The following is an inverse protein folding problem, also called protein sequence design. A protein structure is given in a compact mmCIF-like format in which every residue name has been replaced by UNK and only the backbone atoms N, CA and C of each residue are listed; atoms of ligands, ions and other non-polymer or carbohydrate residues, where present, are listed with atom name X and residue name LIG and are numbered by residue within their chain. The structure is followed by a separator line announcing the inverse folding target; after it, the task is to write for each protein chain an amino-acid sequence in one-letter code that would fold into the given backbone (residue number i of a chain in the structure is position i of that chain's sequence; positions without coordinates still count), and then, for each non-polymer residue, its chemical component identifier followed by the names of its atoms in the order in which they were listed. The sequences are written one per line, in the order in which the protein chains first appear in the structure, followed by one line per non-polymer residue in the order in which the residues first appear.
data_IF_733551868351
#
_entry.id   IF_733551868351
#
_cell.length_a   1.000
_cell.length_b   1.000
_cell.length_c   1.000
_cell.angle_alpha   90.00
_cell.angle_beta   90.00
_cell.angle_gamma   90.00
#
_symmetry.space_group_name_H-M   'P 1'
#
loop_
_entity.id
_entity.type
_entity.pdbx_description
1 polymer ?
#
# COMPACT_ATOMS: atom_id res chain seq x y z
N UNK A 1 -11.90 18.19 20.69
CA UNK A 1 -11.05 17.47 19.61
C UNK A 1 -12.24 15.94 19.35
N UNK A 2 -12.59 16.05 18.35
CA UNK A 2 -13.51 14.37 18.14
C UNK A 2 -12.66 13.87 18.41
N UNK A 3 -13.27 12.11 18.78
CA UNK A 3 -12.76 11.06 19.11
C UNK A 3 -12.49 10.12 17.38
N UNK A 4 -10.91 9.92 18.29
CA UNK A 4 -10.28 9.27 17.16
C UNK A 4 -10.90 7.89 16.88
N UNK A 5 -11.62 7.71 15.92
CA UNK A 5 -12.58 7.00 15.14
C UNK A 5 -11.64 5.49 14.02
N UNK A 6 -10.63 6.02 13.48
CA UNK A 6 -10.12 5.00 12.49
C UNK A 6 -8.96 4.57 13.18
N UNK A 7 -8.76 3.27 12.10
CA UNK A 7 -8.19 2.06 12.82
C UNK A 7 -6.57 1.77 11.68
N UNK A 8 -6.93 2.68 10.73
CA UNK A 8 -5.75 2.95 9.88
C UNK A 8 -5.81 3.90 8.76
N UNK A 9 -5.01 4.76 7.68
CA UNK A 9 -5.19 5.19 7.13
C UNK A 9 -4.66 5.28 6.09
N UNK A 10 -5.02 6.03 4.66
CA UNK A 10 -4.54 5.73 3.64
C UNK A 10 -4.16 7.58 3.11
N UNK A 11 -2.62 7.38 2.65
CA UNK A 11 -2.45 8.51 1.34
C UNK A 11 -2.48 8.16 0.10
N UNK A 12 -2.90 9.37 -0.35
CA UNK A 12 -3.00 8.93 -1.92
C UNK A 12 -4.06 8.26 -2.41
N UNK A 13 -4.78 8.94 -2.90
CA UNK A 13 -6.03 8.56 -3.35
C UNK A 13 -6.58 8.39 -4.89
N UNK A 14 -4.75 8.05 -5.73
CA UNK A 14 -5.22 7.40 -7.21
C UNK A 14 -5.78 6.30 -6.92
N UNK A 15 -5.98 5.32 -8.16
CA UNK A 15 -6.67 4.25 -8.27
C UNK A 15 -6.16 3.31 -7.51
N UNK A 16 -4.80 3.13 -7.14
CA UNK A 16 -4.22 2.09 -5.98
C UNK A 16 -4.87 2.05 -4.93
N UNK A 17 -4.24 3.74 -4.41
CA UNK A 17 -4.83 3.73 -3.34
C UNK A 17 -6.51 3.89 -2.64
N UNK A 18 -6.98 4.34 -3.55
CA UNK A 18 -8.78 4.26 -3.39
C UNK A 18 -8.88 3.05 -3.56
N UNK A 19 -8.70 1.76 -4.13
CA UNK A 19 -9.14 0.21 -4.30
C UNK A 19 -8.41 -0.21 -2.97
N UNK A 20 -7.57 0.28 -2.25
CA UNK A 20 -6.77 -0.06 -1.25
C UNK A 20 -7.57 0.30 0.01
N UNK A 21 -7.58 1.42 -0.35
CA UNK A 21 -8.90 1.78 1.07
C UNK A 21 -10.16 1.60 1.15
N UNK A 22 -10.80 1.36 -0.06
CA UNK A 22 -12.20 0.92 -0.04
C UNK A 22 -11.93 -1.29 0.51
N UNK A 23 -11.12 -1.82 -0.17
CA UNK A 23 -10.70 -2.86 0.39
C UNK A 23 -10.82 -3.20 1.95
N UNK A 24 -9.28 -1.90 2.28
CA UNK A 24 -9.56 -1.99 3.83
C UNK A 24 -10.91 -2.05 4.81
N UNK A 25 -12.26 -0.60 3.92
CA UNK A 25 -13.34 -0.79 4.69
C UNK A 25 -13.90 -1.87 4.57
N UNK A 26 -14.28 -2.51 2.93
CA UNK A 26 -14.93 -3.78 3.28
C UNK A 26 -14.69 -5.34 4.42
N UNK A 27 -13.50 -5.01 4.89
CA UNK A 27 -13.53 -6.19 5.80
C UNK A 27 -13.24 -5.44 7.14
N UNK A 28 -14.47 -4.08 7.54
CA UNK A 28 -14.57 -3.58 8.68
C UNK A 28 -13.71 -3.19 9.68
N UNK A 29 -12.49 -2.55 8.77
CA UNK A 29 -11.74 -0.94 8.94
C UNK A 29 -12.42 0.35 9.04
N UNK A 30 -12.34 1.10 9.62
CA UNK A 30 -12.63 2.18 9.85
C UNK A 30 -11.03 3.12 9.14
N UNK A 31 -11.09 3.90 7.95
CA UNK A 31 -10.09 3.87 7.15
C UNK A 31 -10.08 5.63 6.93
N UNK A 32 -9.40 6.09 7.52
CA UNK A 32 -9.00 8.11 7.58
C UNK A 32 -8.44 7.81 5.91
N UNK A 33 -8.73 8.68 5.48
CA UNK A 33 -8.77 9.23 3.90
C UNK A 33 -7.93 10.73 3.80
N UNK A 34 -7.00 10.40 3.40
CA UNK A 34 -6.09 12.08 2.72
C UNK A 34 -5.64 11.59 1.20
N UNK A 35 -5.71 12.96 0.86
CA UNK A 35 -5.09 13.14 -0.39
C UNK A 35 -4.48 14.97 -0.63
N UNK A 36 -3.10 15.06 -1.13
CA UNK A 36 -2.86 16.41 -1.29
C UNK A 36 -3.89 17.41 -1.85
N UNK A 37 -4.42 16.85 -2.91
CA UNK A 37 -5.71 17.73 -3.61
C UNK A 37 -6.81 17.36 -2.86
N UNK A 38 -8.05 17.48 -2.28
CA UNK A 38 -9.22 17.04 -1.61
C UNK A 38 -10.34 16.57 -2.65
N UNK A 39 -9.93 17.10 -3.99
CA UNK A 39 -11.18 16.93 -4.62
C UNK A 39 -10.75 15.07 -5.01
N UNK A 40 -9.91 14.67 -4.92
CA UNK A 40 -9.61 12.68 -5.07
C UNK A 40 -10.58 12.41 -3.83
N UNK A 41 -9.95 12.60 -2.75
CA UNK A 41 -10.71 12.27 -1.27
C UNK A 41 -12.25 12.89 -1.39
N UNK A 42 -13.14 13.71 -2.33
CA UNK A 42 -14.43 14.59 -2.56
C UNK A 42 -14.42 13.18 -3.58
N UNK A 43 -14.49 12.82 -4.62
CA UNK A 43 -14.34 11.88 -5.63
C UNK A 43 -14.70 10.43 -5.15
N UNK A 44 -13.76 9.96 -3.87
CA UNK A 44 -13.78 8.72 -3.36
C UNK A 44 -15.26 8.44 -2.37
N UNK A 45 -15.46 9.86 -1.53
CA UNK A 45 -16.57 10.02 -0.94
C UNK A 45 -18.27 9.69 -1.86
N UNK A 46 -17.72 10.56 -2.72
CA UNK A 46 -18.73 10.27 -3.74
C UNK A 46 -19.84 9.06 -4.61
N UNK A 47 -18.52 8.49 -4.71
CA UNK A 47 -18.68 7.48 -5.57
C UNK A 47 -18.82 5.88 -4.63
N UNK A 48 -18.11 6.14 -3.69
CA UNK A 48 -17.94 5.14 -2.70
C UNK A 48 -18.19 4.96 -1.34
N UNK A 49 -18.35 6.17 -0.69
CA UNK A 49 -18.89 6.51 0.70
C UNK A 49 -19.89 5.73 1.95
N UNK A 50 -20.40 4.87 0.85
CA UNK A 50 -21.35 4.35 1.47
C UNK A 50 -20.65 3.10 1.40
N UNK A 51 -19.54 2.33 0.70
CA UNK A 51 -19.06 0.73 0.93
C UNK A 51 -18.46 0.56 2.10
N UNK A 52 -18.41 1.47 2.93
CA UNK A 52 -17.88 0.76 4.91
C UNK A 52 -17.67 2.47 5.30
N UNK A 53 -16.58 2.23 6.51
CA UNK A 53 -16.66 3.45 7.00
C UNK A 53 -15.33 3.92 6.90
N UNK A 54 -15.58 5.89 6.61
CA UNK A 54 -14.23 6.18 5.68
C UNK A 54 -14.55 7.65 6.69
N UNK A 55 -12.88 8.40 6.87
CA UNK A 55 -13.10 9.40 7.65
C UNK A 55 -12.27 10.31 6.54
N UNK A 56 -13.01 11.24 5.88
CA UNK A 56 -12.18 11.95 4.87
C UNK A 56 -11.72 13.34 5.87
N UNK A 57 -10.07 13.53 5.24
CA UNK A 57 -9.54 14.57 5.81
C UNK A 57 -9.34 15.43 5.04
N UNK A 58 -9.11 16.85 5.48
CA UNK A 58 -8.84 18.10 4.40
C UNK A 58 -7.28 17.84 4.36
N UNK A 59 -6.56 18.68 5.73
CA UNK A 59 -5.60 18.63 6.32
C UNK A 59 -5.01 16.97 6.80
N UNK A 60 -3.62 17.31 6.85
CA UNK A 60 -3.25 16.16 7.63
C UNK A 60 -2.79 16.40 9.05
N UNK A 61 -3.61 17.30 9.73
CA UNK A 61 -3.24 17.18 10.75
C UNK A 61 -4.64 16.71 11.31
N UNK A 62 -5.88 16.81 10.77
CA UNK A 62 -6.98 16.11 10.63
C UNK A 62 -7.20 14.82 10.96
N UNK A 63 -6.21 14.18 9.63
CA UNK A 63 -5.78 12.87 9.13
C UNK A 63 -5.34 11.96 10.67
N UNK A 64 -4.49 13.04 10.99
CA UNK A 64 -3.38 12.38 12.10
C UNK A 64 -4.53 12.25 13.38
N UNK A 65 -5.15 13.11 13.63
CA UNK A 65 -6.38 13.62 14.62
C UNK A 65 -7.09 12.05 14.75
N UNK A 66 -7.81 11.69 13.71
CA UNK A 66 -8.78 10.46 13.44
C UNK A 66 -8.04 9.80 13.72
N UNK A 67 -6.78 9.41 14.09
CA UNK A 67 -6.24 7.67 13.86
C UNK A 67 -5.89 7.34 15.26
N UNK A 68 -6.30 6.07 15.52
CA UNK A 68 -6.31 5.39 16.85
C UNK A 68 -4.92 5.48 16.73
N UNK A 69 -4.11 5.28 18.34
CA UNK A 69 -2.91 5.12 18.46
C UNK A 69 -2.66 3.32 18.90
N UNK A 70 -1.30 2.83 18.45
CA UNK A 70 -0.40 3.64 17.29
C UNK A 70 -1.21 4.08 16.03
N UNK A 71 -0.82 5.53 15.47
CA UNK A 71 -1.44 5.85 13.84
C UNK A 71 -0.63 5.40 13.29
N UNK A 72 -1.14 4.26 12.30
CA UNK A 72 -0.97 3.72 11.20
C UNK A 72 -1.32 4.76 9.61
N UNK A 73 -0.36 4.85 8.66
CA UNK A 73 -0.32 5.05 7.80
C UNK A 73 -0.02 4.60 6.51
N UNK A 74 -0.96 4.33 5.63
CA UNK A 74 -0.32 3.55 4.29
C UNK A 74 0.29 4.58 3.64
N UNK A 75 0.85 4.85 2.65
CA UNK A 75 1.34 5.77 1.32
C UNK A 75 1.51 5.15 0.71
N UNK A 76 0.45 5.41 -0.49
CA UNK A 76 -0.21 5.12 -2.07
C UNK A 76 0.73 6.28 -3.21
N UNK A 77 1.99 6.68 -2.90
CA UNK A 77 2.15 8.49 -3.73
C UNK A 77 3.22 7.03 -4.39
N UNK A 78 4.06 8.26 -5.54
CA UNK A 78 4.56 7.17 -6.75
C UNK A 78 6.12 7.80 -5.81
N UNK A 79 6.80 6.75 -6.11
CA UNK A 79 8.18 6.23 -5.50
C UNK A 79 9.26 7.68 -5.15
N UNK A 80 10.27 7.75 -4.98
CA UNK A 80 10.95 8.71 -4.81
C UNK A 80 10.41 9.95 -3.75
N UNK A 81 11.31 11.19 -4.25
CA UNK A 81 10.81 12.26 -3.62
C UNK A 81 9.52 12.72 -3.12
N UNK A 82 8.10 12.09 -3.55
CA UNK A 82 7.04 12.16 -3.34
C UNK A 82 6.97 11.62 -2.04
N UNK A 83 7.74 9.99 -1.92
CA UNK A 83 7.58 9.37 -0.54
C UNK A 83 8.33 9.55 0.50
N UNK A 84 9.38 10.40 0.21
CA UNK A 84 10.12 11.23 1.26
C UNK A 84 9.28 12.56 1.55
N UNK A 85 9.23 13.35 0.95
CA UNK A 85 7.77 14.53 1.20
C UNK A 85 6.88 14.03 2.13
N UNK A 86 5.83 13.08 1.93
CA UNK A 86 5.02 12.67 2.46
C UNK A 86 5.46 12.06 4.20
N UNK A 87 6.43 11.47 3.98
CA UNK A 87 7.27 10.95 5.34
C UNK A 87 7.34 12.42 5.75
N UNK A 88 8.36 13.48 5.81
CA UNK A 88 8.66 14.41 6.25
C UNK A 88 7.32 15.07 6.91
N UNK A 89 6.21 15.36 5.79
CA UNK A 89 5.16 15.72 6.67
C UNK A 89 3.95 14.82 8.01
N UNK A 90 4.22 13.51 7.57
CA UNK A 90 3.81 12.45 8.54
C UNK A 90 4.51 12.57 10.46
N UNK A 91 5.61 13.13 9.94
CA UNK A 91 6.28 13.19 10.79
C UNK A 91 6.13 14.63 11.86
N UNK A 92 5.82 15.23 11.48
CA UNK A 92 5.28 16.65 11.88
C UNK A 92 3.95 16.22 12.47
N UNK A 93 3.40 15.29 12.61
CA UNK A 93 1.90 15.18 13.06
C UNK A 93 1.52 13.53 13.67
N UNK A 94 2.81 13.10 13.17
CA UNK A 94 2.64 11.54 14.43
C UNK A 94 3.20 12.00 15.25
N UNK A 95 3.63 10.89 16.04
CA UNK A 95 4.21 10.82 17.28
C UNK A 95 5.09 9.35 17.06
N UNK A 96 6.36 9.05 17.96
CA UNK A 96 6.93 8.18 18.40
C UNK A 96 6.07 7.13 18.62
N UNK A 97 6.29 6.14 18.39
CA UNK A 97 5.36 4.53 18.08
C UNK A 97 4.77 4.42 17.04
N UNK A 98 4.76 5.45 16.47
CA UNK A 98 3.44 5.73 15.13
C UNK A 98 4.01 4.38 13.82
N UNK A 99 2.99 4.02 12.90
CA UNK A 99 3.75 3.18 12.13
C UNK A 99 3.34 4.01 10.91
N UNK A 100 4.50 3.88 10.26
CA UNK A 100 4.35 4.78 8.83
C UNK A 100 4.64 3.06 7.41
N UNK A 101 3.78 3.42 6.40
CA UNK A 101 3.59 2.38 5.39
C UNK A 101 4.04 2.63 4.27
N UNK A 102 5.31 2.23 3.41
CA UNK A 102 5.61 2.90 2.03
C UNK A 102 4.36 1.52 1.10
N UNK A 103 3.93 1.42 0.76
CA UNK A 103 2.84 0.17 0.04
C UNK A 103 3.54 0.90 -1.50
N UNK A 104 3.97 2.26 -1.92
CA UNK A 104 4.59 2.58 -3.63
C UNK A 104 5.23 1.20 -3.73
N UNK A 105 5.76 1.61 -5.24
CA UNK A 105 6.88 0.66 -5.64
C UNK A 105 7.81 1.08 -5.31
N UNK A 106 8.55 0.89 -4.48
CA UNK A 106 10.02 2.04 -4.01
C UNK A 106 11.11 1.19 -4.24
N UNK A 107 12.29 1.65 -4.69
CA UNK A 107 13.27 0.81 -4.38
C UNK A 107 14.14 0.39 -3.07
N UNK A 108 14.14 -0.89 -2.58
CA UNK A 108 14.25 -1.50 -1.40
C UNK A 108 15.41 -0.68 -0.91
N UNK A 109 16.76 -0.08 -1.42
CA UNK A 109 17.63 0.45 -0.91
C UNK A 109 17.11 1.72 -0.34
N UNK A 110 16.25 2.56 -1.39
CA UNK A 110 15.96 3.84 -0.56
C UNK A 110 14.78 3.22 0.55
N UNK A 111 14.41 2.04 0.54
CA UNK A 111 13.44 2.06 1.81
C UNK A 111 14.26 1.46 2.90
N UNK A 112 15.39 0.93 3.13
CA UNK A 112 16.48 0.72 4.00
C UNK A 112 16.48 2.04 4.23
N UNK A 113 17.82 3.16 3.36
CA UNK A 113 17.70 4.35 4.35
C UNK A 113 16.41 4.87 4.77
N UNK A 114 15.12 5.18 4.27
CA UNK A 114 14.27 5.39 4.99
C UNK A 114 13.88 4.88 6.04
N UNK A 115 13.86 3.48 6.66
CA UNK A 115 13.66 2.82 7.97
C UNK A 115 14.79 3.42 8.86
N UNK A 116 15.75 3.52 8.54
CA UNK A 116 17.20 3.51 9.53
C UNK A 116 16.63 4.94 9.66
N UNK A 117 16.57 6.14 8.96
CA UNK A 117 16.12 7.74 9.25
C UNK A 117 14.95 7.62 10.11
N UNK A 118 13.88 6.87 9.63
CA UNK A 118 12.31 7.16 10.61
C UNK A 118 12.49 6.49 11.96
N UNK A 119 13.29 5.34 11.90
CA UNK A 119 13.17 4.68 13.42
C UNK A 119 14.18 5.49 14.09
N UNK A 120 15.21 6.00 13.78
CA UNK A 120 15.91 6.70 14.44
C UNK A 120 15.41 8.08 15.35
N UNK A 121 13.58 8.30 14.79
CA UNK A 121 13.24 9.55 15.24
C UNK A 121 11.94 9.03 16.06
N UNK A 122 11.95 7.42 16.04
CA UNK A 122 11.17 6.74 17.09
C UNK A 122 9.55 5.99 16.56
N UNK A 123 9.58 6.42 15.31
CA UNK A 123 8.80 5.72 14.36
C UNK A 123 9.17 4.43 14.24
N UNK A 124 8.19 3.50 13.62
CA UNK A 124 7.68 2.03 13.04
C UNK A 124 7.78 2.90 11.41
N UNK A 125 8.86 2.15 10.53
CA UNK A 125 8.72 2.12 9.56
C UNK A 125 8.74 0.84 8.18
N UNK A 126 7.48 0.70 7.12
CA UNK A 126 7.54 -0.41 6.51
C UNK A 126 7.14 -0.38 5.35
N UNK A 127 8.23 -0.87 4.38
CA UNK A 127 8.03 -1.04 2.80
C UNK A 127 7.54 -2.17 3.20
N UNK A 128 6.07 -2.16 2.26
CA UNK A 128 5.57 -3.06 1.69
C UNK A 128 5.32 -2.95 0.64
N UNK A 129 5.97 -4.31 -0.44
CA UNK A 129 5.07 -4.51 -1.59
C UNK A 129 3.60 -4.82 -1.82
N UNK A 130 2.94 -4.16 -2.41
CA UNK A 130 1.43 -4.92 -3.06
C UNK A 130 1.31 -5.42 -4.46
N UNK A 131 0.97 -6.25 -4.77
CA UNK A 131 0.65 -7.05 -5.99
C UNK A 131 -0.47 -7.14 -6.40
N UNK A 132 -0.95 -7.46 -7.45
CA UNK A 132 -2.51 -7.87 -8.22
C UNK A 132 -2.92 -6.92 -8.63
N UNK A 133 -2.12 -5.47 -9.17
CA UNK A 133 -2.88 -4.47 -9.97
C UNK A 133 -4.16 -4.00 -9.48
N UNK A 134 -4.74 -2.88 -10.21
CA UNK A 134 -6.07 -2.07 -9.88
C UNK A 134 -6.67 -3.23 -8.59
N UNK A 135 -7.19 -4.18 -9.78
CA UNK A 135 -7.99 -5.68 -9.46
C UNK A 135 -7.64 -6.26 -7.95
N UNK A 136 -6.45 -6.31 -7.80
CA UNK A 136 -6.26 -7.01 -6.56
C UNK A 136 -5.87 -5.82 -5.24
N UNK A 137 -5.70 -4.47 -5.75
CA UNK A 137 -5.82 -3.88 -4.64
C UNK A 137 -7.44 -3.66 -3.75
N UNK A 138 -7.98 -3.79 -4.51
CA UNK A 138 -10.08 -4.16 -4.29
C UNK A 138 -9.83 -5.56 -3.66
N UNK A 139 -9.65 -6.51 -4.37
CA UNK A 139 -10.52 -7.59 -4.04
C UNK A 139 -9.54 -8.71 -3.24
N UNK A 140 -8.10 -8.35 -3.03
CA UNK A 140 -7.23 -9.42 -2.09
C UNK A 140 -5.92 -8.81 -3.11
N UNK A 141 -5.51 -8.15 -2.58
CA UNK A 141 -3.91 -8.16 -3.02
C UNK A 141 -2.88 -9.19 -2.59
N UNK A 142 -2.00 -9.72 -3.19
CA UNK A 142 -0.96 -10.52 -2.23
C UNK A 142 -0.12 -8.65 -2.05
N UNK A 143 0.64 -9.04 -0.57
CA UNK A 143 1.27 -8.48 -0.11
C UNK A 143 2.47 -8.41 0.71
N UNK A 144 3.35 -7.54 0.75
CA UNK A 144 5.06 -8.19 1.44
C UNK A 144 5.66 -7.22 2.11
N UNK A 145 4.93 -7.40 3.22
CA UNK A 145 5.02 -5.93 4.48
C UNK A 145 6.84 -6.73 5.03
N UNK A 146 7.98 -5.85 5.08
CA UNK A 146 8.96 -6.02 5.78
C UNK A 146 8.77 -4.95 7.06
N UNK A 147 9.81 -4.23 7.65
CA UNK A 147 9.95 -3.72 8.97
C UNK A 147 10.19 -4.32 10.53
N UNK A 148 9.57 -3.78 11.42
CA UNK A 148 9.68 -4.61 12.58
C UNK A 148 8.66 -5.44 12.47
N UNK A 149 9.03 -6.60 13.64
CA UNK A 149 8.55 -7.69 14.08
C UNK A 149 7.52 -7.00 15.40
N UNK A 150 7.72 -5.79 15.64
CA UNK A 150 6.83 -4.81 16.68
C UNK A 150 5.70 -4.21 15.62
N UNK A 151 5.83 -3.26 14.23
CA UNK A 151 4.89 -2.99 13.33
C UNK A 151 4.08 -3.75 13.05
N UNK A 152 4.83 -5.15 12.92
CA UNK A 152 4.17 -6.53 12.22
C UNK A 152 2.59 -6.56 13.23
N UNK A 153 3.63 -6.82 14.55
CA UNK A 153 2.24 -7.31 15.72
C UNK A 153 0.84 -6.20 15.46
N UNK A 154 0.91 -5.32 14.99
CA UNK A 154 -0.23 -3.92 15.16
C UNK A 154 -0.73 -4.18 13.37
N UNK A 155 0.10 -4.42 12.39
CA UNK A 155 -0.15 -3.78 11.25
C UNK A 155 -0.84 -5.20 10.70
N UNK A 156 -0.45 -6.33 11.02
CA UNK A 156 -0.35 -8.21 10.40
C UNK A 156 -1.75 -8.48 10.34
N UNK A 157 -2.61 -8.44 11.41
CA UNK A 157 -3.58 -8.54 11.65
C UNK A 157 -4.89 -7.53 10.31
N UNK A 158 -4.88 -6.66 10.39
CA UNK A 158 -5.01 -5.61 9.43
C UNK A 158 -5.01 -6.02 7.86
N UNK A 159 -3.68 -5.93 7.59
CA UNK A 159 -3.00 -6.99 6.26
C UNK A 159 -3.90 -8.46 5.88
N UNK A 160 -4.06 -9.10 7.11
CA UNK A 160 -3.91 -10.23 6.67
C UNK A 160 -5.47 -10.32 6.32
N UNK A 161 -6.17 -9.78 6.58
CA UNK A 161 -7.77 -9.13 6.60
C UNK A 161 -8.15 -8.98 4.95
N UNK A 162 -7.47 -8.22 4.58
CA UNK A 162 -7.27 -7.95 3.20
C UNK A 162 -6.43 -8.65 1.81
N UNK A 163 -5.76 -9.29 2.23
CA UNK A 163 -5.04 -10.20 1.51
C UNK A 163 -5.93 -11.05 0.56
N UNK A 164 -5.43 -11.80 -0.58
CA UNK A 164 -5.96 -12.53 -1.65
C UNK A 164 -5.38 -13.64 -0.54
N UNK A 165 -6.33 -14.71 -1.01
CA UNK A 165 -6.89 -16.24 -0.04
C UNK A 165 -6.43 -17.70 -0.95
N UNK A 166 -5.46 -18.31 -0.49
CA UNK A 166 -5.45 -19.90 -1.40
C UNK A 166 -5.55 -20.32 -0.60
N UNK A 167 -6.23 -21.24 -0.49
CA UNK A 167 -6.78 -22.52 0.56
C UNK A 167 -7.43 -21.83 2.12
N UNK A 168 -7.62 -20.16 1.75
CA UNK A 168 -8.13 -20.11 3.29
C UNK A 168 -7.13 -19.43 3.96
N UNK A 169 -5.84 -19.30 3.72
CA UNK A 169 -4.51 -18.66 3.91
C UNK A 169 -4.50 -17.73 3.12
N UNK A 170 -4.17 -16.39 4.18
CA UNK A 170 -4.11 -14.78 3.16
C UNK A 170 -2.47 -14.83 2.54
N UNK A 171 -2.30 -14.73 1.59
CA UNK A 171 -1.39 -14.24 0.96
C UNK A 171 -0.45 -13.04 1.19
N UNK A 172 0.00 -12.98 2.60
CA UNK A 172 1.03 -12.19 3.29
C UNK A 172 1.50 -12.31 4.48
N UNK A 173 2.30 -12.56 4.83
CA UNK A 173 3.27 -12.32 5.74
C UNK A 173 4.64 -11.94 5.85
N UNK A 174 5.15 -11.37 7.38
CA UNK A 174 6.16 -10.46 7.51
C UNK A 174 7.51 -11.14 6.98
N UNK A 175 7.67 -10.19 5.64
CA UNK A 175 9.12 -11.22 4.70
C UNK A 175 10.51 -10.96 5.94
N UNK A 176 10.41 -9.55 6.34
CA UNK A 176 12.05 -9.89 7.41
C UNK A 176 12.14 -8.09 7.66
N UNK A 177 13.40 -7.47 8.06
CA UNK A 177 13.52 -6.32 8.34
C UNK A 177 13.67 -5.13 7.29
N UNK A 178 13.92 -4.00 7.47
CA UNK A 178 14.45 -3.31 6.56
C UNK A 178 13.64 -3.01 5.15
N UNK A 179 14.42 -3.24 4.21
CA UNK A 179 14.19 -3.25 2.70
C UNK A 179 13.38 -4.40 2.02
N UNK A 180 12.91 -5.55 2.87
CA UNK A 180 13.33 -7.12 2.62
C UNK A 180 11.56 -7.19 1.43
N UNK A 181 10.15 -6.05 2.76
CA UNK A 181 9.60 -6.65 1.47
C UNK A 181 9.07 -5.70 -0.11
N UNK A 182 9.92 -4.58 -0.32
CA UNK A 182 10.42 -3.84 -1.51
C UNK A 182 11.09 -4.82 -2.55
N UNK A 183 12.11 -5.69 -1.42
CA UNK A 183 12.83 -6.40 -2.27
C UNK A 183 12.19 -7.49 -2.98
N UNK A 184 11.65 -8.54 -2.30
CA UNK A 184 10.47 -9.18 -2.71
C UNK A 184 9.79 -8.87 -3.60
N UNK A 185 9.03 -7.43 -3.66
CA UNK A 185 8.58 -7.13 -4.53
C UNK A 185 9.17 -6.43 -5.76
N UNK A 186 10.45 -6.33 -5.62
CA UNK A 186 11.39 -5.87 -6.72
C UNK A 186 11.93 -7.62 -7.62
N UNK A 187 11.84 -8.69 -7.07
CA UNK A 187 12.43 -9.75 -7.38
C UNK A 187 10.58 -10.18 -8.12
N UNK A 188 9.91 -10.31 -7.40
CA UNK A 188 8.42 -10.45 -8.13
C UNK A 188 8.11 -9.82 -9.11
N UNK A 189 8.47 -8.96 -9.65
CA UNK A 189 8.41 -8.43 -10.46
C UNK A 189 8.96 -8.41 -11.71
N UNK A 190 10.39 -8.34 -11.34
CA UNK A 190 11.19 -9.01 -12.50
C UNK A 190 10.90 -10.52 -12.91
N UNK A 191 10.66 -11.58 -12.62
CA UNK A 191 9.89 -12.63 -12.55
C UNK A 191 8.59 -12.25 -13.50
N UNK A 192 7.73 -11.69 -13.18
CA UNK A 192 6.23 -11.51 -13.96
C UNK A 192 6.13 -11.01 -15.39
N UNK A 193 7.55 -9.92 -14.97
CA UNK A 193 7.80 -9.21 -16.26
C UNK A 193 8.52 -9.98 -17.19
N UNK A 194 9.25 -11.12 -17.31
CA UNK A 194 10.17 -11.95 -17.76
C UNK A 194 8.79 -13.30 -18.09
N UNK A 195 8.21 -13.07 -17.87
CA UNK A 195 7.06 -14.27 -18.16
C UNK A 195 5.94 -13.98 -19.09
N UNK A 196 5.90 -12.32 -18.51
CA UNK A 196 5.28 -12.21 -19.67
C UNK A 196 5.65 -11.64 -20.77
N UNK A 197 6.95 -11.42 -21.34
CA UNK A 197 7.85 -11.23 -22.36
C UNK A 197 7.70 -12.79 -22.75
N UNK A 198 8.11 -13.86 -22.25
CA UNK A 198 8.26 -15.20 -23.12
C UNK A 198 6.85 -15.01 -23.53
N UNK A 199 6.14 -15.28 -23.06
CA UNK A 199 4.37 -15.98 -22.86
C UNK A 199 4.28 -14.47 -24.43
N UNK A 200 4.32 -13.72 -24.13
CA UNK A 200 4.27 -12.85 -25.42
C UNK A 200 5.09 -13.15 -26.89
N UNK A 201 6.41 -13.31 -26.99
CA UNK A 201 6.86 -13.90 -28.37
C UNK A 201 6.70 -15.05 -28.26
N UNK A 202 5.93 -16.13 -27.84
CA UNK A 202 5.47 -17.44 -28.00
C UNK A 202 4.27 -17.38 -28.19
N UNK A 203 3.42 -16.07 -28.42
CA UNK A 203 1.98 -15.92 -28.85
C UNK A 203 2.43 -15.42 -30.63
N UNK A 204 3.71 -14.69 -30.44
CA UNK A 204 3.72 -13.99 -31.65
C UNK A 204 4.70 -15.12 -32.65
N UNK A 205 5.17 -15.98 -32.52
CA UNK A 205 5.31 -16.80 -33.55
C UNK A 205 4.45 -17.72 -34.29
N UNK A 206 3.70 -18.48 -33.80
CA UNK A 206 2.59 -18.99 -34.90
C UNK A 206 1.88 -17.79 -35.61
N UNK A 207 1.57 -16.26 -34.65
CA UNK A 207 0.63 -15.11 -35.83
C UNK A 207 1.49 -15.24 -36.77
N UNK A 208 2.84 -14.97 -36.55
CA UNK A 208 3.61 -15.04 -37.87
C UNK A 208 3.66 -16.25 -38.94
N UNK A 209 4.18 -17.13 -38.57
CA UNK A 209 4.01 -18.69 -39.38
C UNK A 209 2.61 -18.57 -39.95
N UNK A 210 1.25 -18.59 -39.33
CA UNK A 210 -0.29 -18.61 -40.19
C UNK A 210 -0.30 -16.91 -41.35
N UNK A 211 0.26 -16.06 -41.06
CA UNK A 211 0.63 -15.24 -42.18
C UNK A 211 1.45 -15.64 -43.48
N UNK A 212 2.40 -16.29 -42.99
CA UNK A 212 3.42 -17.13 -43.83
C UNK A 212 2.50 -18.25 -44.85
N UNK A 213 1.51 -18.92 -44.04
CA UNK A 213 0.75 -20.13 -44.91
C UNK A 213 -0.13 -19.55 -45.55
N UNK A 214 -0.61 -18.38 -45.82
CA UNK A 214 -1.83 -18.04 -46.81
C UNK A 214 -1.25 -17.89 -48.10
N UNK A 215 -0.42 -18.53 -48.62
CA UNK A 215 0.10 -17.99 -49.87
C UNK A 215 0.14 -19.40 -50.29
#
# INVERSE_FOLDING_TARGET
MAEATANIGVIGLATMGSNLARNLAHHGNTVALFNRHYSRTEKLMNEHGTEGNFVPAETLEEFAASLKRPRTAIIMVKAGAPTDATIAQLEEVFEPGDIIVDGGNSFFKDTIKREKEVRAKGFHFVGCGVSGGEEGALNGPSLMPGGTAESWKTLGPILQSIAAKVNGEPCVTHIGTDGAGHFVKMVHNGIEYADMQVIGEAYDIPVSYTHLRAH
#
